data_IF_075420671612
#
_entry.id   IF_075420671612
#
_cell.length_a   1.000
_cell.length_b   1.000
_cell.length_c   1.000
_cell.angle_alpha   90.00
_cell.angle_beta   90.00
_cell.angle_gamma   90.00
#
_symmetry.space_group_name_H-M   'P 1'
#
loop_
_entity.id
_entity.type
_entity.pdbx_description
1 polymer ?
#
# COMPACT_ATOMS: atom_id res chain seq x y z
N UNK A 1 1.19 26.42 -6.19
CA UNK A 1 -0.52 25.54 -6.19
C UNK A 1 -1.31 25.92 -6.83
N UNK A 2 -1.94 25.75 -8.15
CA UNK A 2 -3.25 25.04 -8.61
C UNK A 2 -4.35 24.37 -8.14
N UNK A 3 -5.24 25.00 -7.52
CA UNK A 3 -5.64 24.43 -6.89
C UNK A 3 -6.47 22.73 -7.19
N UNK A 4 -6.26 22.17 -7.32
CA UNK A 4 -7.02 20.53 -7.62
C UNK A 4 -8.23 20.40 -8.02
N UNK A 5 -9.12 21.25 -6.94
CA UNK A 5 -10.18 22.03 -7.01
C UNK A 5 -10.85 22.32 -7.93
N UNK A 6 -9.92 23.01 -8.86
CA UNK A 6 -10.75 23.83 -10.05
C UNK A 6 -10.63 22.89 -11.08
N UNK A 7 -9.90 21.79 -11.70
CA UNK A 7 -10.01 20.91 -12.77
C UNK A 7 -11.17 20.38 -12.60
N UNK A 8 -12.13 20.11 -11.53
CA UNK A 8 -13.21 19.04 -11.72
C UNK A 8 -14.85 20.55 -11.88
N UNK A 9 -14.41 21.53 -12.22
CA UNK A 9 -15.54 22.48 -12.30
C UNK A 9 -15.52 23.39 -14.09
N UNK A 10 -14.98 22.07 -14.81
CA UNK A 10 -15.38 22.24 -16.28
C UNK A 10 -16.46 21.74 -16.73
N UNK A 11 -17.75 22.82 -17.21
CA UNK A 11 -19.05 22.35 -17.80
C UNK A 11 -18.36 21.64 -19.07
N UNK A 12 -19.05 20.30 -19.18
CA UNK A 12 -19.11 19.78 -20.40
C UNK A 12 -19.91 18.69 -20.97
N UNK A 13 -20.23 18.50 -21.85
CA UNK A 13 -21.23 17.92 -22.69
C UNK A 13 -21.19 16.32 -23.04
N UNK A 14 -21.03 15.41 -22.57
CA UNK A 14 -21.57 13.99 -22.54
C UNK A 14 -22.57 13.59 -21.86
N UNK A 15 -22.91 12.79 -22.66
CA UNK A 15 -23.58 11.39 -21.86
C UNK A 15 -23.43 10.81 -20.23
N UNK A 16 -22.93 11.63 -19.31
CA UNK A 16 -22.74 11.95 -17.89
C UNK A 16 -23.67 10.60 -17.30
N UNK A 17 -23.12 9.23 -17.22
CA UNK A 17 -24.56 8.60 -16.61
C UNK A 17 -24.90 9.37 -15.13
N UNK A 18 -25.79 9.46 -14.78
CA UNK A 18 -25.86 10.51 -13.35
C UNK A 18 -25.34 10.01 -12.46
N UNK A 19 -25.14 8.92 -11.66
CA UNK A 19 -24.01 8.33 -11.02
C UNK A 19 -23.07 8.92 -11.02
N UNK A 20 -21.99 9.13 -11.88
CA UNK A 20 -20.68 9.82 -11.75
C UNK A 20 -21.25 11.36 -12.16
N UNK A 21 -22.48 12.04 -12.52
CA UNK A 21 -22.71 13.27 -12.33
C UNK A 21 -22.42 13.82 -10.60
N UNK A 22 -23.51 12.75 -10.11
CA UNK A 22 -23.42 12.51 -8.86
C UNK A 22 -22.09 13.16 -7.54
N UNK A 23 -21.00 12.56 -8.53
CA UNK A 23 -20.12 12.18 -7.88
C UNK A 23 -19.36 13.26 -8.26
N UNK A 24 -19.36 13.93 -9.34
CA UNK A 24 -19.08 15.38 -9.40
C UNK A 24 -19.68 16.66 -9.01
N UNK A 25 -20.24 16.21 -8.37
CA UNK A 25 -21.22 17.20 -7.99
C UNK A 25 -21.42 17.11 -6.32
N UNK A 26 -20.18 16.08 -5.51
CA UNK A 26 -19.88 16.01 -4.57
C UNK A 26 -21.29 14.73 -3.92
N UNK A 27 -22.35 14.94 -4.43
CA UNK A 27 -23.95 14.61 -3.60
C UNK A 27 -23.91 13.37 -3.58
N UNK A 28 -23.35 12.77 -2.09
CA UNK A 28 -22.51 11.53 -1.82
C UNK A 28 -23.93 10.92 -1.70
N UNK A 29 -24.88 11.24 -0.86
CA UNK A 29 -26.46 10.69 -0.68
C UNK A 29 -27.01 10.04 -1.62
N UNK A 30 -26.88 10.39 -3.12
CA UNK A 30 -27.56 10.44 -4.28
C UNK A 30 -26.76 9.43 -4.82
N UNK A 31 -25.63 9.51 -4.59
CA UNK A 31 -24.55 8.42 -5.23
C UNK A 31 -24.93 6.91 -4.24
N UNK A 32 -24.76 7.20 -3.55
CA UNK A 32 -25.52 5.44 -2.55
C UNK A 32 -26.62 4.92 -3.06
N UNK A 33 -27.62 6.11 -2.64
CA UNK A 33 -29.23 5.92 -3.65
C UNK A 33 -28.87 5.02 -4.95
N UNK A 34 -28.36 6.12 -5.58
CA UNK A 34 -27.79 5.59 -7.45
C UNK A 34 -27.37 4.11 -7.30
N UNK A 35 -26.22 3.85 -6.86
CA UNK A 35 -25.61 2.58 -6.64
C UNK A 35 -26.65 1.17 -6.08
N UNK A 36 -27.55 1.48 -5.41
CA UNK A 36 -28.48 1.04 -4.68
C UNK A 36 -29.17 0.67 -6.05
N UNK A 37 -30.07 1.59 -6.64
CA UNK A 37 -31.51 1.30 -7.53
C UNK A 37 -30.70 1.55 -9.06
N UNK A 38 -29.49 1.34 -9.04
CA UNK A 38 -28.82 1.36 -10.32
C UNK A 38 -27.52 0.65 -10.46
N UNK A 39 -27.47 -0.19 -9.66
CA UNK A 39 -25.72 -1.25 -10.04
C UNK A 39 -24.85 -0.96 -10.99
N UNK A 40 -25.51 -1.05 -12.17
CA UNK A 40 -25.05 -1.03 -13.64
C UNK A 40 -24.55 0.03 -13.93
N UNK A 41 -24.25 1.40 -13.46
CA UNK A 41 -23.91 2.16 -13.47
C UNK A 41 -22.31 2.87 -12.68
N UNK A 42 -21.98 1.66 -12.15
CA UNK A 42 -20.90 1.07 -11.35
C UNK A 42 -19.89 1.11 -11.91
N UNK A 43 -20.20 -0.27 -13.31
CA UNK A 43 -19.34 -0.40 -14.02
C UNK A 43 -19.20 0.45 -15.21
N UNK A 44 -19.48 1.37 -15.02
CA UNK A 44 -19.65 2.64 -16.65
C UNK A 44 -18.24 3.22 -16.28
N UNK A 45 -17.51 3.10 -17.60
CA UNK A 45 -16.50 4.19 -17.86
C UNK A 45 -16.63 5.15 -18.28
N UNK A 46 -15.87 6.02 -18.11
CA UNK A 46 -16.33 7.60 -18.87
C UNK A 46 -14.73 8.02 -18.99
N UNK A 47 -15.14 8.64 -20.47
CA UNK A 47 -13.53 9.56 -20.68
C UNK A 47 -13.89 10.97 -19.73
N UNK A 48 -12.73 11.35 -19.53
CA UNK A 48 -12.60 12.47 -18.65
C UNK A 48 -11.17 13.14 -19.75
N UNK A 49 -10.63 14.67 -19.40
CA UNK A 49 -9.94 15.21 -19.90
C UNK A 49 -8.74 14.57 -18.98
N UNK A 50 -7.33 14.39 -18.80
CA UNK A 50 -6.55 14.12 -18.74
C UNK A 50 -5.97 14.66 -17.01
N UNK A 51 -5.30 14.22 -16.26
CA UNK A 51 -5.16 15.32 -14.60
C UNK A 51 -4.02 15.86 -14.94
N UNK A 52 -3.04 15.83 -15.81
CA UNK A 52 -2.20 16.45 -16.70
C UNK A 52 -1.73 17.24 -17.63
N UNK A 53 -1.20 18.72 -18.16
CA UNK A 53 -1.17 19.64 -19.23
C UNK A 53 -1.42 18.65 -20.63
N UNK A 54 -2.62 18.56 -20.95
CA UNK A 54 -2.42 17.58 -22.19
C UNK A 54 -4.04 17.08 -22.63
N UNK A 55 -4.31 17.57 -22.94
CA UNK A 55 -5.89 16.84 -24.18
C UNK A 55 -5.89 15.34 -24.31
N UNK A 56 -5.61 15.17 -23.32
CA UNK A 56 -5.53 12.91 -23.56
C UNK A 56 -6.65 12.81 -22.86
N UNK A 57 -7.76 12.11 -23.15
CA UNK A 57 -8.95 11.53 -22.31
C UNK A 57 -8.63 10.50 -21.69
N UNK A 58 -8.37 10.19 -20.41
CA UNK A 58 -8.59 9.23 -19.44
C UNK A 58 -9.84 8.30 -19.60
N UNK A 59 -9.96 7.24 -19.46
CA UNK A 59 -11.02 6.27 -18.83
C UNK A 59 -10.85 6.04 -17.37
N UNK A 60 -12.32 6.41 -16.93
CA UNK A 60 -11.98 6.11 -15.18
C UNK A 60 -13.41 5.38 -14.83
N UNK A 61 -13.72 3.97 -14.19
CA UNK A 61 -15.03 3.95 -13.14
C UNK A 61 -15.04 4.60 -12.14
N UNK A 62 -16.47 4.97 -11.80
CA UNK A 62 -16.50 6.05 -10.49
C UNK A 62 -16.27 5.67 -9.42
N UNK A 63 -15.13 4.31 -8.81
CA UNK A 63 -14.66 4.24 -8.10
C UNK A 63 -13.18 5.14 -8.05
N UNK A 64 -12.50 5.52 -9.27
CA UNK A 64 -11.46 6.15 -9.93
C UNK A 64 -11.96 7.63 -9.33
N UNK A 65 -13.28 8.15 -9.62
CA UNK A 65 -13.74 9.65 -9.77
C UNK A 65 -13.53 9.79 -8.64
N UNK A 66 -14.56 8.62 -7.90
CA UNK A 66 -14.46 9.03 -6.36
C UNK A 66 -13.21 9.00 -5.46
N UNK A 67 -12.26 8.18 -5.44
CA UNK A 67 -11.08 8.58 -5.20
C UNK A 67 -10.45 10.23 -5.51
N UNK A 68 -10.75 10.60 -6.67
CA UNK A 68 -10.09 12.26 -7.11
C UNK A 68 -10.77 13.14 -6.51
N UNK A 69 -12.08 12.90 -5.80
CA UNK A 69 -12.88 13.62 -5.36
C UNK A 69 -13.10 13.43 -4.19
N UNK A 70 -12.29 12.60 -3.58
CA UNK A 70 -11.99 12.82 -2.22
C UNK A 70 -12.96 11.85 -1.40
N UNK A 71 -14.27 11.35 -1.82
CA UNK A 71 -15.34 10.67 -1.78
C UNK A 71 -15.57 9.70 -0.15
N UNK A 72 -16.66 10.36 0.27
CA UNK A 72 -16.52 9.19 2.04
C UNK A 72 -16.59 7.94 2.05
N UNK A 73 -15.99 7.62 2.73
CA UNK A 73 -16.16 5.82 2.94
C UNK A 73 -17.51 5.11 2.55
N UNK A 74 -18.72 5.58 2.96
CA UNK A 74 -19.80 5.10 2.57
C UNK A 74 -20.17 4.84 1.35
N UNK A 75 -19.55 6.27 0.52
CA UNK A 75 -19.37 6.32 -1.61
C UNK A 75 -18.87 4.59 -1.42
N UNK A 76 -17.90 4.65 -1.33
CA UNK A 76 -16.75 3.74 -1.37
C UNK A 76 -17.06 2.12 -1.23
N UNK A 77 -17.84 2.43 0.08
CA UNK A 77 -18.85 0.80 0.38
C UNK A 77 -19.84 0.70 -0.93
N UNK A 78 -20.78 1.30 -1.22
CA UNK A 78 -21.68 1.79 -1.98
C UNK A 78 -20.99 1.58 -3.56
N UNK A 79 -20.42 1.59 -3.66
CA UNK A 79 -19.87 1.22 -4.96
C UNK A 79 -19.26 0.01 -5.31
N UNK A 80 -18.04 -0.30 -4.32
CA UNK A 80 -17.52 -1.58 -4.28
C UNK A 80 -19.03 -2.88 -4.21
N UNK A 81 -19.88 -2.29 -3.14
CA UNK A 81 -20.83 -3.24 -3.18
C UNK A 81 -21.35 -3.54 -4.64
N UNK A 82 -21.84 -2.85 -5.18
CA UNK A 82 -22.72 -2.82 -6.62
C UNK A 82 -21.55 -2.87 -7.34
N UNK A 83 -20.13 -2.88 -7.28
CA UNK A 83 -18.94 -3.69 -8.50
C UNK A 83 -18.04 -3.86 -7.98
N UNK A 84 -17.63 -4.64 -7.43
CA UNK A 84 -16.36 -5.03 -6.30
C UNK A 84 -15.27 -5.42 -7.23
N UNK A 85 -15.14 -5.77 -8.50
CA UNK A 85 -13.95 -6.14 -9.37
C UNK A 85 -13.26 -4.72 -10.18
N UNK A 86 -14.00 -3.73 -9.84
CA UNK A 86 -13.66 -1.95 -9.96
C UNK A 86 -12.39 -1.62 -9.11
N UNK A 87 -12.25 -2.64 -7.84
CA UNK A 87 -10.81 -2.47 -7.11
C UNK A 87 -9.66 -2.70 -8.13
N UNK A 88 -9.46 -3.39 -8.71
CA UNK A 88 -8.59 -3.67 -9.26
C UNK A 88 -8.57 -3.31 -11.32
N UNK A 89 -9.11 -2.54 -11.32
CA UNK A 89 -9.56 -2.45 -12.67
C UNK A 89 -9.08 -0.85 -12.53
N UNK A 90 -7.60 -0.91 -14.11
CA UNK A 90 -6.88 0.03 -14.35
C UNK A 90 -7.38 1.22 -15.04
N UNK A 91 -6.78 2.12 -14.85
CA UNK A 91 -7.81 3.58 -15.89
C UNK A 91 -6.83 4.13 -17.15
N UNK A 92 -6.96 4.31 -17.92
CA UNK A 92 -6.55 3.88 -19.03
C UNK A 92 -5.16 4.99 -19.08
N UNK A 93 -5.06 5.94 -18.55
CA UNK A 93 -4.04 7.17 -18.95
C UNK A 93 -2.73 6.05 -18.48
N UNK A 94 -2.48 5.90 -17.53
CA UNK A 94 -1.54 5.65 -16.59
C UNK A 94 -1.55 4.09 -16.11
N UNK A 95 -2.45 3.30 -16.13
CA UNK A 95 -3.00 1.69 -15.90
C UNK A 95 -2.86 2.25 -14.08
N UNK A 96 -3.60 3.20 -13.88
CA UNK A 96 -3.48 3.51 -12.26
C UNK A 96 -4.98 2.58 -11.71
N UNK A 97 -4.57 1.96 -10.37
CA UNK A 97 -5.52 1.45 -9.90
C UNK A 97 -6.31 2.16 -8.79
N UNK A 98 -7.44 1.84 -8.59
CA UNK A 98 -8.26 2.86 -8.02
C UNK A 98 -7.29 3.47 -6.49
N UNK A 99 -6.72 2.47 -5.50
CA UNK A 99 -5.55 2.81 -4.15
C UNK A 99 -4.59 3.63 -4.85
N UNK A 100 -3.62 3.67 -5.75
CA UNK A 100 -2.97 4.99 -6.62
C UNK A 100 -3.79 6.07 -6.65
N UNK A 101 -4.81 6.64 -6.92
CA UNK A 101 -5.45 7.49 -6.70
C UNK A 101 -6.07 8.17 -5.23
N UNK A 102 -6.14 7.03 -4.32
CA UNK A 102 -6.70 7.41 -3.31
C UNK A 102 -5.52 8.15 -2.89
N UNK A 103 -4.29 7.69 -2.99
CA UNK A 103 -2.84 7.66 -2.67
C UNK A 103 -2.18 9.23 -3.08
N UNK A 104 -2.76 9.32 -4.34
CA UNK A 104 -2.33 10.51 -5.32
C UNK A 104 -3.17 12.30 -4.48
N UNK A 105 -4.55 11.98 -4.08
CA UNK A 105 -5.38 12.44 -3.68
C UNK A 105 -5.75 12.58 -2.15
N UNK A 106 -5.01 12.05 -1.40
CA UNK A 106 -5.36 12.01 -0.21
C UNK A 106 -6.09 11.39 0.63
N UNK A 107 -6.65 10.45 -0.16
CA UNK A 107 -7.87 9.85 0.80
C UNK A 107 -7.31 9.24 2.10
N UNK A 108 -8.60 9.83 3.04
CA UNK A 108 -8.86 9.48 4.62
C UNK A 108 -8.21 7.62 4.69
N UNK A 109 -7.54 7.95 5.92
CA UNK A 109 -6.89 6.15 6.49
C UNK A 109 -8.37 5.36 6.08
N UNK A 110 -9.09 5.60 6.41
CA UNK A 110 -10.46 4.41 6.26
C UNK A 110 -10.91 3.92 4.91
N UNK A 111 -10.60 5.01 4.31
CA UNK A 111 -10.70 4.62 2.93
C UNK A 111 -9.43 3.83 2.36
N UNK A 112 -7.99 3.98 3.08
CA UNK A 112 -7.37 3.25 2.01
C UNK A 112 -7.47 1.43 2.92
N UNK A 113 -7.73 1.72 3.86
CA UNK A 113 -7.68 0.42 5.07
C UNK A 113 -8.94 -0.03 4.20
N UNK A 114 -10.23 0.32 3.62
CA UNK A 114 -11.13 -0.37 3.04
C UNK A 114 -10.74 -0.33 1.85
N UNK A 115 -10.03 -0.02 0.91
CA UNK A 115 -9.49 -0.54 0.05
C UNK A 115 -8.60 -1.35 -0.67
N UNK A 116 -8.08 -1.66 0.88
CA UNK A 116 -6.69 -2.87 0.95
C UNK A 116 -7.41 -4.00 1.87
N UNK A 117 -8.23 -3.88 2.19
CA UNK A 117 -9.17 -5.17 2.66
C UNK A 117 -9.95 -5.50 1.32
N UNK A 118 -10.18 -4.98 0.35
CA UNK A 118 -10.84 -5.91 -0.74
C UNK A 118 -9.71 -6.17 -1.82
N UNK A 119 -8.74 -5.36 -1.55
CA UNK A 119 -7.58 -6.10 -2.91
C UNK A 119 -6.30 -5.66 -2.15
N UNK A 120 -5.82 -6.49 -0.97
CA UNK A 120 -4.07 -6.12 -0.45
C UNK A 120 -2.91 -6.25 -1.77
N UNK A 121 -3.23 -7.00 -3.12
CA UNK A 121 -3.06 -6.89 -3.88
C UNK A 121 -2.55 -5.46 -4.82
N UNK A 122 -3.37 -4.64 -4.46
CA UNK A 122 -3.76 -3.26 -5.33
C UNK A 122 -2.14 -2.36 -4.86
N UNK A 123 -1.32 -2.64 -3.70
CA UNK A 123 -0.35 -1.73 -3.00
C UNK A 123 0.68 -2.32 -3.98
N UNK A 124 0.58 -3.54 -4.85
CA UNK A 124 1.76 -3.86 -5.50
C UNK A 124 1.68 -3.76 -6.67
N UNK A 125 0.27 -3.17 -6.88
CA UNK A 125 0.37 -3.08 -8.76
C UNK A 125 0.84 -1.75 -9.00
N UNK A 126 1.67 -2.00 -10.00
CA UNK A 126 2.88 -1.10 -10.57
C UNK A 126 1.76 -0.38 -11.80
N UNK A 127 1.93 1.42 -11.93
CA UNK A 127 1.30 2.12 -13.20
C UNK A 127 2.29 2.03 -13.98
N UNK A 128 2.16 2.55 -15.82
CA UNK A 128 3.18 2.79 -16.34
C UNK A 128 4.43 3.60 -16.32
N UNK A 129 4.55 4.11 -14.81
CA UNK A 129 6.04 4.55 -14.79
C UNK A 129 6.49 3.81 -13.98
N UNK A 130 5.99 2.56 -13.67
CA UNK A 130 6.39 2.08 -12.82
C UNK A 130 6.64 1.97 -11.10
N UNK A 131 5.47 2.69 -10.89
CA UNK A 131 4.97 3.25 -9.69
C UNK A 131 4.05 2.40 -9.15
N UNK A 132 4.29 1.88 -7.71
CA UNK A 132 3.04 1.24 -6.59
C UNK A 132 2.65 3.01 -5.89
N UNK A 133 1.75 2.40 -5.20
CA UNK A 133 1.13 3.06 -4.41
C UNK A 133 1.41 3.87 -3.32
N UNK A 134 2.44 3.37 -2.84
CA UNK A 134 3.23 3.52 -1.77
C UNK A 134 4.12 5.08 -2.12
N UNK A 135 4.58 5.26 -3.75
CA UNK A 135 5.30 6.20 -4.28
C UNK A 135 4.16 7.80 -4.18
N UNK A 136 2.81 7.40 -4.84
CA UNK A 136 2.10 8.51 -4.39
C UNK A 136 1.85 8.86 -2.83
N UNK A 137 1.54 8.03 -2.55
CA UNK A 137 1.39 8.82 -0.89
C UNK A 137 2.27 9.25 -0.10
N UNK A 138 3.91 9.12 -0.38
CA UNK A 138 4.91 9.75 -0.62
C UNK A 138 5.07 11.49 -0.59
N UNK A 139 4.43 11.56 -1.89
CA UNK A 139 4.08 12.69 -2.55
C UNK A 139 2.79 13.89 -1.60
N UNK A 140 2.45 13.30 -0.54
CA UNK A 140 1.54 14.26 -0.22
C UNK A 140 1.67 14.59 1.55
N UNK A 141 2.87 14.13 2.14
CA UNK A 141 3.46 14.04 3.26
C UNK A 141 2.23 13.22 4.26
N UNK A 142 2.33 11.91 4.21
CA UNK A 142 1.13 10.97 4.77
C UNK A 142 1.60 11.42 6.49
N UNK A 143 0.88 10.98 6.87
CA UNK A 143 0.80 10.40 8.60
C UNK A 143 1.29 9.11 8.28
N UNK A 144 1.95 9.22 9.53
CA UNK A 144 2.72 7.54 9.96
C UNK A 144 1.60 6.38 9.82
N UNK A 145 0.59 6.52 10.26
CA UNK A 145 -0.19 5.59 10.22
C UNK A 145 -1.00 5.46 8.69
N UNK A 146 -0.57 6.33 7.87
CA UNK A 146 -1.27 5.88 6.60
C UNK A 146 -0.03 5.28 6.02
N UNK A 147 1.13 5.75 6.37
CA UNK A 147 2.48 5.02 5.88
C UNK A 147 2.29 3.43 6.35
N UNK A 148 2.21 2.97 7.72
CA UNK A 148 1.86 1.95 8.10
C UNK A 148 0.92 1.13 7.43
N UNK A 149 -0.17 1.64 6.98
CA UNK A 149 -1.38 0.70 6.21
C UNK A 149 -0.77 0.66 4.79
N UNK A 150 0.16 1.32 4.23
CA UNK A 150 0.48 0.88 2.95
C UNK A 150 1.54 -0.32 3.33
N UNK A 151 2.52 0.15 3.87
CA UNK A 151 4.10 -1.06 4.33
C UNK A 151 3.44 -2.28 4.77
N UNK A 152 2.03 -2.52 5.69
CA UNK A 152 2.11 -3.75 5.57
C UNK A 152 1.04 -4.33 4.63
N UNK A 153 0.65 -3.68 4.00
CA UNK A 153 0.14 -4.45 2.94
C UNK A 153 1.17 -4.61 1.93
N UNK A 154 2.06 -3.61 1.44
CA UNK A 154 3.50 -4.62 0.76
C UNK A 154 4.71 -4.03 1.04
N UNK A 155 5.40 -4.59 2.21
CA UNK A 155 6.85 -3.84 2.18
C UNK A 155 7.55 -3.51 1.40
N UNK A 156 8.19 -4.98 0.62
CA UNK A 156 8.58 -5.14 -0.30
C UNK A 156 8.39 -3.74 -1.55
N UNK A 157 7.85 -3.24 -1.44
CA UNK A 157 7.61 -1.68 -2.28
C UNK A 157 8.55 -0.79 -1.87
N UNK A 158 8.80 -0.64 -0.55
CA UNK A 158 9.88 0.02 -0.44
C UNK A 158 11.84 0.27 -1.21
N UNK A 159 11.29 -1.10 -2.25
CA UNK A 159 12.59 -1.49 -2.65
C UNK A 159 12.29 -1.30 -4.22
N UNK A 160 10.54 -0.90 -4.54
CA UNK A 160 10.99 -0.52 -5.84
C UNK A 160 11.12 0.45 -6.83
N UNK A 161 11.40 0.61 -7.79
CA UNK A 161 11.87 1.60 -8.58
C UNK A 161 11.42 2.33 -9.23
N UNK A 162 11.48 3.20 -9.75
CA UNK A 162 10.28 3.98 -10.82
C UNK A 162 11.04 3.99 -12.07
N UNK A 163 10.66 4.73 -13.43
CA UNK A 163 11.42 4.82 -14.25
C UNK A 163 12.87 5.50 -14.45
N UNK A 164 12.89 6.53 -13.23
CA UNK A 164 13.90 7.24 -13.52
C UNK A 164 14.89 6.55 -11.80
N UNK A 165 14.97 5.48 -11.66
CA UNK A 165 15.46 4.38 -10.95
C UNK A 165 14.96 5.23 -9.24
N UNK A 166 13.53 5.84 -8.68
CA UNK A 166 13.74 6.31 -7.95
C UNK A 166 13.08 5.51 -6.97
N UNK A 167 13.32 5.41 -5.53
CA UNK A 167 12.70 4.67 -4.44
C UNK A 167 11.82 5.46 -3.84
N UNK A 168 10.86 5.04 -2.96
CA UNK A 168 10.12 6.11 -2.47
C UNK A 168 10.45 6.66 -1.49
N UNK A 169 11.71 6.39 -0.35
CA UNK A 169 11.99 7.43 0.04
C UNK A 169 13.10 8.40 -0.46
N UNK A 170 13.31 8.38 -1.78
CA UNK A 170 13.97 9.86 -2.69
C UNK A 170 12.68 11.35 -2.60
N UNK A 171 11.58 10.37 -3.04
CA UNK A 171 10.16 10.83 -3.10
C UNK A 171 10.10 11.58 -1.77
N UNK A 172 10.05 10.96 -1.01
CA UNK A 172 9.52 11.55 0.71
C UNK A 172 10.70 12.22 0.72
N UNK A 173 11.66 12.08 0.49
CA UNK A 173 13.03 13.52 1.40
C UNK A 173 12.78 14.22 0.06
N UNK A 174 12.71 14.25 -0.92
CA UNK A 174 12.57 15.18 -1.92
C UNK A 174 11.40 15.91 -2.10
N UNK A 175 10.15 15.82 -1.36
CA UNK A 175 9.26 16.64 -1.22
C UNK A 175 8.87 16.67 0.32
N UNK A 176 9.99 16.52 0.88
CA UNK A 176 9.48 16.99 2.60
C UNK A 176 8.47 16.11 2.87
N UNK A 177 8.95 15.15 3.27
CA UNK A 177 7.66 14.48 4.00
C UNK A 177 8.57 14.33 5.63
N UNK A 178 7.43 14.08 6.76
CA UNK A 178 7.28 13.90 8.14
C UNK A 178 8.80 13.30 8.15
N UNK A 179 10.28 13.79 9.70
CA UNK A 179 10.94 13.03 9.79
C UNK A 179 10.73 11.76 10.28
N UNK A 180 9.62 11.44 11.06
CA UNK A 180 8.81 10.21 11.49
C UNK A 180 8.77 9.53 11.18
N UNK A 181 7.78 9.30 9.33
CA UNK A 181 8.18 8.80 7.93
C UNK A 181 9.17 8.33 7.50
N UNK A 182 10.32 9.08 7.90
CA UNK A 182 11.63 8.77 6.82
C UNK A 182 12.09 7.44 7.93
N UNK A 183 12.12 8.28 9.04
CA UNK A 183 13.08 7.22 10.30
C UNK A 183 12.16 5.75 9.92
N UNK A 184 10.84 5.72 9.96
CA UNK A 184 10.20 4.57 9.37
C UNK A 184 10.50 3.76 8.67
N UNK A 185 10.89 4.33 7.07
CA UNK A 185 11.20 4.13 6.41
C UNK A 185 12.70 3.80 6.53
N UNK A 186 13.51 4.00 7.12
CA UNK A 186 15.07 3.57 7.22
C UNK A 186 14.89 2.56 8.31
N UNK A 187 14.41 2.10 9.23
CA UNK A 187 13.68 1.38 9.99
C UNK A 187 13.79 0.05 8.97
N UNK A 188 12.65 0.43 8.52
CA UNK A 188 12.10 -0.45 7.29
C UNK A 188 12.79 -1.28 6.56
N UNK A 189 14.33 -0.35 6.03
CA UNK A 189 14.75 -0.74 5.26
C UNK A 189 16.18 -0.03 4.72
N UNK A 190 16.73 -0.27 6.04
CA UNK A 190 18.22 0.71 6.06
C UNK A 190 19.11 0.97 4.76
N UNK A 191 19.19 -0.11 4.17
CA UNK A 191 20.02 -0.24 2.72
C UNK A 191 19.51 1.23 1.55
N UNK A 192 18.38 1.47 1.70
CA UNK A 192 17.61 2.22 0.82
C UNK A 192 18.26 3.90 1.05
N UNK A 193 19.69 3.96 2.44
CA UNK A 193 19.98 5.19 2.25
C UNK A 193 20.88 5.50 1.06
N UNK A 194 21.80 4.23 0.53
CA UNK A 194 23.08 4.30 -0.21
C UNK A 194 22.43 4.22 -1.79
N UNK A 195 21.33 3.86 -1.57
CA UNK A 195 20.43 3.25 -3.07
C UNK A 195 20.42 4.76 -4.29
N UNK A 196 21.26 4.70 -5.23
CA UNK A 196 21.59 5.89 -6.19
C UNK A 196 20.38 5.67 -7.47
N UNK A 197 19.68 7.16 -7.27
CA UNK A 197 18.35 7.15 -8.81
C UNK A 197 19.16 6.72 -9.89
N UNK A 198 18.61 6.51 -11.03
CA UNK A 198 19.09 6.04 -12.46
C UNK A 198 20.57 7.71 -12.86
N UNK A 199 19.92 8.78 -12.10
CA UNK A 199 20.47 10.02 -12.21
C UNK A 199 21.80 10.47 -11.18
N UNK A 200 21.94 8.91 -10.50
CA UNK A 200 23.04 8.89 -9.83
C UNK A 200 22.82 9.81 -8.64
N UNK A 201 22.06 9.83 -7.95
CA UNK A 201 21.86 10.79 -6.88
C UNK A 201 21.04 10.01 -5.76
N UNK A 202 21.92 10.38 -4.14
CA UNK A 202 21.09 9.93 -2.87
C UNK A 202 19.78 10.23 -2.29
N UNK A 203 18.99 9.56 -1.82
CA UNK A 203 17.86 10.60 -1.15
C UNK A 203 18.56 11.46 -0.25
N UNK A 204 18.29 12.53 -0.53
CA UNK A 204 18.59 13.84 0.58
C UNK A 204 18.06 13.54 2.05
N UNK A 205 18.42 12.54 2.43
CA UNK A 205 18.16 12.80 4.51
C UNK A 205 18.29 13.71 5.22
N UNK A 206 17.59 14.30 6.00
CA UNK A 206 17.82 15.18 7.08
C UNK A 206 19.18 14.46 7.77
N UNK A 207 19.95 15.57 8.13
CA UNK A 207 21.24 15.04 9.72
C UNK A 207 20.61 14.80 10.48
N UNK A 208 19.35 15.46 10.64
CA UNK A 208 18.65 15.67 12.15
C UNK A 208 17.92 13.72 12.26
N UNK A 209 17.96 13.21 11.08
CA UNK A 209 17.27 11.83 10.66
C UNK A 209 17.81 11.02 10.86
N UNK A 210 19.35 11.11 10.46
CA UNK A 210 20.26 10.17 10.30
C UNK A 210 20.76 10.07 11.60
N UNK A 211 21.27 11.20 12.70
CA UNK A 211 21.56 11.26 13.85
C UNK A 211 20.61 10.33 14.50
N UNK A 212 19.76 11.00 14.79
CA UNK A 212 18.70 10.15 15.40
C UNK A 212 18.59 8.49 14.99
N UNK A 213 18.17 8.27 13.84
CA UNK A 213 18.65 6.73 13.12
C UNK A 213 20.00 6.06 13.74
N UNK A 214 20.93 6.51 14.21
CA UNK A 214 22.57 6.20 13.90
C UNK A 214 22.30 6.10 15.83
N UNK A 215 21.83 6.73 16.57
CA UNK A 215 21.62 6.74 18.11
C UNK A 215 20.62 5.72 18.13
N UNK A 216 20.37 5.01 17.39
CA UNK A 216 19.49 3.27 17.82
C UNK A 216 18.15 3.69 18.64
N UNK A 217 16.97 4.80 17.87
CA UNK A 217 16.54 5.42 18.89
C UNK A 217 15.23 4.19 19.45
N UNK A 218 15.68 4.11 20.75
CA UNK A 218 14.76 3.10 21.55
C UNK A 218 13.06 3.59 21.82
N UNK A 219 12.59 3.26 20.86
CA UNK A 219 11.44 3.05 20.92
C UNK A 219 10.99 1.54 21.20
N UNK A 220 11.25 1.21 23.07
CA UNK A 220 10.76 0.03 23.07
C UNK A 220 9.16 -0.09 23.26
N UNK A 221 8.93 -0.67 22.72
CA UNK A 221 7.51 -1.31 22.18
C UNK A 221 7.60 -2.63 22.12
N UNK A 222 7.05 -3.26 22.97
CA UNK A 222 7.12 -4.85 23.74
C UNK A 222 6.60 -5.95 22.50
N UNK A 223 7.11 -5.84 21.29
CA UNK A 223 6.03 -6.67 19.91
C UNK A 223 7.59 -7.81 19.88
N UNK A 224 7.41 -9.12 20.18
CA UNK A 224 7.83 -10.46 19.54
C UNK A 224 8.97 -10.61 19.60
N UNK A 225 9.51 -11.27 20.66
CA UNK A 225 9.85 -12.64 21.12
C UNK A 225 9.79 -13.55 20.31
N UNK A 226 9.84 -13.69 18.88
CA UNK A 226 9.49 -14.94 18.10
C UNK A 226 10.64 -14.89 16.95
N UNK A 227 11.78 -15.05 17.05
CA UNK A 227 12.57 -16.42 16.27
C UNK A 227 14.16 -16.39 16.31
N UNK A 228 14.53 -17.31 16.37
CA UNK A 228 15.85 -17.91 16.25
C UNK A 228 16.57 -17.82 17.22
N UNK A 229 16.87 -18.77 17.94
CA UNK A 229 17.71 -20.17 18.08
C UNK A 229 17.86 -20.62 17.11
N UNK A 230 18.90 -20.56 16.11
CA UNK A 230 19.09 -21.32 15.57
C UNK A 230 20.56 -20.97 15.56
N UNK A 231 21.46 -21.91 16.14
CA UNK A 231 22.47 -22.17 15.59
C UNK A 231 24.19 -21.24 16.72
N UNK A 232 24.68 -22.19 17.06
CA UNK A 232 26.40 -22.39 17.54
C UNK A 232 26.47 -22.82 18.73
N UNK A 233 27.21 -23.41 19.62
CA UNK A 233 28.00 -24.38 19.12
C UNK A 233 29.07 -25.10 20.43
N UNK A 234 29.02 -26.32 20.86
CA UNK A 234 29.74 -26.84 21.66
C UNK A 234 30.97 -25.68 22.56
N UNK A 235 31.03 -26.36 23.56
CA UNK A 235 32.26 -26.07 24.40
C UNK A 235 32.10 -27.78 25.37
N UNK A 236 32.56 -28.88 24.91
CA UNK A 236 33.23 -30.21 25.94
C UNK A 236 33.23 -29.66 27.05
N UNK A 237 33.01 -31.68 28.32
CA UNK A 237 33.43 -31.28 28.82
C UNK A 237 33.04 -32.43 29.85
N UNK A 238 33.85 -33.59 29.89
CA UNK A 238 33.67 -34.52 30.80
C UNK A 238 32.78 -35.55 31.87
N UNK A 239 32.80 -36.60 32.18
CA UNK A 239 32.55 -37.32 33.06
C UNK A 239 31.47 -37.37 34.24
N UNK A 240 30.38 -38.07 34.60
CA UNK A 240 30.73 -39.25 35.16
C UNK A 240 29.28 -40.46 35.30
N UNK A 241 29.69 -41.68 35.31
CA UNK A 241 29.08 -42.94 35.49
C UNK A 241 27.86 -42.67 36.78
N UNK A 242 26.88 -43.20 36.55
CA UNK A 242 25.99 -44.42 37.54
C UNK A 242 25.42 -45.59 36.40
N UNK A 243 25.40 -46.72 37.01
CA UNK A 243 24.27 -47.84 36.78
C UNK A 243 23.04 -47.48 36.85
N UNK A 244 22.01 -48.21 35.90
CA UNK A 244 21.13 -48.89 36.51
C UNK A 244 20.43 -49.94 35.19
N UNK A 245 20.67 -51.31 36.19
CA UNK A 245 20.76 -52.47 35.58
C UNK A 245 19.08 -52.29 36.18
N UNK A 246 18.01 -52.78 35.49
CA UNK A 246 16.34 -53.33 35.57
C UNK A 246 16.26 -53.94 34.58
N UNK A 247 16.51 -55.56 35.05
CA UNK A 247 15.40 -56.27 33.98
C UNK A 247 14.49 -56.24 33.67
N UNK A 248 13.68 -56.64 32.71
CA UNK A 248 11.87 -56.90 31.63
C UNK A 248 12.87 -57.95 31.24
N UNK A 249 11.97 -59.15 31.20
CA UNK A 249 11.89 -60.74 30.56
C UNK A 249 11.03 -60.63 29.47
N UNK A 250 10.99 -61.84 28.43
CA UNK A 250 11.39 -61.72 27.29
C UNK A 250 9.77 -62.24 26.31
N UNK A 251 10.19 -61.43 25.02
CA UNK A 251 9.03 -61.78 24.42
C UNK A 251 8.58 -63.20 23.37
N UNK A 252 7.36 -63.49 23.67
CA UNK A 252 6.64 -64.78 23.22
C UNK A 252 5.96 -64.53 21.91
N UNK A 253 6.85 -65.30 20.79
CA UNK A 253 6.33 -65.73 19.86
C UNK A 253 7.19 -66.43 18.73
N UNK A 254 5.99 -67.27 18.38
CA UNK A 254 6.20 -68.62 17.10
C UNK A 254 5.11 -69.28 16.96
N UNK A 255 4.24 -68.70 16.30
CA UNK A 255 3.86 -69.87 15.24
C UNK A 255 2.27 -70.75 15.53
N UNK A 256 1.34 -70.45 14.65
CA UNK A 256 0.44 -71.08 13.79
C UNK A 256 0.35 -70.74 12.47
N UNK A 257 -0.33 -71.42 11.81
CA UNK A 257 -0.38 -71.57 10.20
C UNK A 257 0.22 -71.33 9.33
N UNK A 258 0.63 -72.43 7.97
CA UNK A 258 -0.01 -73.31 7.72
C UNK A 258 1.26 -74.64 7.23
#
# INVERSE_FOLDING_TARGET
>A
MVSLRSCLKGSFPFKSKKLQRHIRTEAWSLVCKRCESHPKEAMSWSKQNGFYEGNINTSLLPIHVACAANAPLAVFESLLQAYPESISSKESMYGRVPLHLACIYGASLDVLKLLLSYSAKGAQEMDSTGRTPMFYLMTRDPSLEAYECLYEANPDGLKDRDMRGWLPIHVACHLGASDDVVLRMLESYPDSMNIRTAGGTLPQIKESVLTCWEKGGAWNDERDDLDCERQQSITDDDDDGDENVIFRTPSNDSSAFV
#
